data_IF_547509369744
#
_entry.id   IF_547509369744
#
_cell.length_a   1.000
_cell.length_b   1.000
_cell.length_c   1.000
_cell.angle_alpha   90.00
_cell.angle_beta   90.00
_cell.angle_gamma   90.00
#
_symmetry.space_group_name_H-M   'P 1'
#
loop_
_entity.id
_entity.type
_entity.pdbx_description
1 polymer ?
#
# COMPACT_ATOMS: atom_id res chain seq x y z
N UNK A 1 -28.96 30.29 -27.28
CA UNK A 1 -29.88 29.41 -28.76
C UNK A 1 -30.11 30.84 -29.71
N UNK A 2 -29.47 30.70 -31.07
CA UNK A 2 -29.63 31.72 -32.11
C UNK A 2 -31.17 31.61 -32.33
N UNK A 3 -31.83 33.00 -32.52
CA UNK A 3 -33.05 33.24 -32.78
C UNK A 3 -32.82 34.34 -34.01
N UNK A 4 -32.21 34.61 -34.54
CA UNK A 4 -31.89 35.73 -35.93
C UNK A 4 -31.11 34.71 -37.20
N UNK A 5 -31.53 35.40 -38.10
CA UNK A 5 -30.87 34.80 -39.26
C UNK A 5 -31.97 33.59 -39.85
N UNK A 6 -31.69 33.55 -41.40
CA UNK A 6 -32.77 32.26 -42.28
C UNK A 6 -31.67 30.82 -41.32
N UNK A 7 -32.71 30.13 -40.81
CA UNK A 7 -32.43 28.97 -40.61
C UNK A 7 -31.60 29.13 -38.98
N UNK A 8 -32.05 29.90 -38.61
CA UNK A 8 -31.86 30.12 -36.90
C UNK A 8 -31.91 28.73 -36.00
N UNK A 9 -30.79 28.31 -34.97
CA UNK A 9 -30.76 27.10 -34.55
C UNK A 9 -32.26 26.86 -33.75
N UNK A 10 -32.84 27.58 -33.57
CA UNK A 10 -34.58 27.74 -32.84
C UNK A 10 -35.36 27.54 -34.20
N UNK A 11 -35.22 28.02 -35.14
CA UNK A 11 -36.37 27.93 -36.47
C UNK A 11 -35.82 25.79 -36.37
N UNK A 12 -34.89 25.85 -36.50
CA UNK A 12 -34.37 24.63 -37.09
C UNK A 12 -34.81 23.30 -36.20
N UNK A 13 -34.96 23.42 -34.79
CA UNK A 13 -34.92 23.15 -33.60
C UNK A 13 -37.06 22.68 -32.69
N UNK A 14 -37.51 24.09 -33.17
CA UNK A 14 -39.43 24.49 -32.69
C UNK A 14 -39.89 25.06 -33.76
N UNK A 15 -39.66 25.36 -34.68
CA UNK A 15 -40.45 26.04 -35.85
C UNK A 15 -40.76 24.98 -37.11
N UNK A 16 -40.24 23.58 -36.60
CA UNK A 16 -40.84 22.33 -37.73
C UNK A 16 -42.64 22.44 -37.93
N UNK A 17 -42.82 21.92 -38.55
CA UNK A 17 -44.12 21.72 -39.03
C UNK A 17 -44.79 20.79 -38.01
N UNK A 18 -44.10 20.15 -37.71
CA UNK A 18 -44.80 18.94 -36.70
C UNK A 18 -44.36 19.05 -35.44
N UNK A 19 -44.14 20.28 -34.64
CA UNK A 19 -43.69 20.88 -33.64
C UNK A 19 -44.49 22.45 -33.54
N UNK A 20 -44.89 22.77 -34.26
CA UNK A 20 -45.58 24.09 -34.50
C UNK A 20 -47.45 23.37 -34.11
N UNK A 21 -47.75 22.03 -35.31
CA UNK A 21 -48.42 21.66 -34.70
C UNK A 21 -48.82 20.35 -33.44
N UNK A 22 -48.31 20.62 -32.55
CA UNK A 22 -48.32 20.20 -31.38
C UNK A 22 -47.93 21.29 -30.66
N UNK A 23 -47.79 22.21 -30.25
CA UNK A 23 -47.84 23.12 -29.58
C UNK A 23 -47.63 24.50 -29.95
N UNK A 24 -48.50 25.66 -30.37
CA UNK A 24 -47.79 27.08 -31.01
C UNK A 24 -46.98 27.73 -30.05
N UNK A 25 -46.95 27.85 -29.00
CA UNK A 25 -46.10 28.26 -28.16
C UNK A 25 -44.63 28.82 -28.24
N UNK A 26 -44.34 27.92 -29.34
CA UNK A 26 -43.39 28.20 -29.74
C UNK A 26 -42.89 29.06 -30.98
N UNK A 27 -43.83 29.96 -31.44
CA UNK A 27 -44.59 30.48 -32.42
C UNK A 27 -44.03 32.12 -32.29
N UNK A 28 -43.64 32.86 -33.22
CA UNK A 28 -42.82 34.44 -32.81
C UNK A 28 -44.08 34.61 -32.53
N UNK A 29 -44.20 35.81 -31.62
CA UNK A 29 -45.62 36.63 -31.09
C UNK A 29 -45.05 37.66 -31.97
N UNK A 30 -46.78 39.08 -32.07
CA UNK A 30 -46.78 39.94 -32.85
C UNK A 30 -45.36 40.85 -33.13
N UNK A 31 -44.27 40.91 -32.43
CA UNK A 31 -43.28 41.28 -32.00
C UNK A 31 -42.24 40.71 -32.73
N UNK A 32 -42.24 39.57 -33.09
CA UNK A 32 -41.35 38.40 -33.44
C UNK A 32 -40.44 38.15 -32.85
N UNK A 33 -40.74 37.79 -30.94
CA UNK A 33 -40.08 37.52 -29.95
C UNK A 33 -40.87 36.24 -29.67
N UNK A 34 -39.38 35.48 -29.12
CA UNK A 34 -40.24 33.74 -28.53
C UNK A 34 -39.96 33.68 -27.07
N UNK A 35 -41.35 32.96 -27.00
CA UNK A 35 -41.57 32.61 -25.31
C UNK A 35 -41.04 34.08 -24.27
N UNK A 36 -41.94 34.75 -24.52
CA UNK A 36 -41.96 36.24 -23.77
C UNK A 36 -42.62 36.26 -22.53
N UNK A 37 -43.98 35.07 -22.62
CA UNK A 37 -44.88 35.03 -21.79
C UNK A 37 -44.30 34.36 -20.30
N UNK A 38 -43.96 34.86 -19.31
CA UNK A 38 -43.93 34.86 -18.10
C UNK A 38 -44.38 33.21 -17.18
N UNK A 39 -45.83 33.21 -17.77
CA UNK A 39 -46.63 31.95 -17.02
C UNK A 39 -46.29 30.20 -17.68
N UNK A 40 -45.63 30.86 -19.14
CA UNK A 40 -45.66 29.52 -19.34
C UNK A 40 -44.55 28.43 -18.61
N UNK A 41 -44.61 27.07 -18.92
CA UNK A 41 -44.23 26.31 -17.94
C UNK A 41 -43.54 24.81 -18.53
N UNK A 42 -41.91 24.85 -18.52
CA UNK A 42 -41.69 23.88 -19.25
C UNK A 42 -42.51 22.46 -18.77
N UNK A 43 -43.13 22.28 -17.74
CA UNK A 43 -44.04 20.93 -17.37
C UNK A 43 -44.89 20.65 -18.14
N UNK A 44 -45.47 21.87 -18.99
CA UNK A 44 -46.72 21.61 -19.36
C UNK A 44 -46.39 21.69 -21.08
N UNK A 45 -45.20 21.90 -21.30
CA UNK A 45 -44.69 21.66 -22.65
C UNK A 45 -43.86 20.59 -22.99
N UNK A 46 -43.55 19.52 -22.51
CA UNK A 46 -42.31 18.85 -22.54
C UNK A 46 -42.53 18.12 -23.66
N UNK A 47 -43.46 17.89 -24.27
CA UNK A 47 -43.45 16.83 -25.51
C UNK A 47 -42.80 17.93 -26.69
N UNK A 48 -43.19 18.90 -26.75
CA UNK A 48 -42.52 19.57 -27.75
C UNK A 48 -41.56 19.96 -27.82
N UNK A 49 -40.71 20.21 -26.39
CA UNK A 49 -39.26 20.44 -25.89
C UNK A 49 -38.95 18.90 -26.07
N UNK A 50 -39.49 17.51 -26.07
CA UNK A 50 -38.72 16.52 -26.36
C UNK A 50 -38.44 16.49 -27.55
N UNK A 51 -39.20 16.79 -28.40
CA UNK A 51 -39.16 16.73 -29.92
C UNK A 51 -38.20 18.02 -30.56
N UNK A 52 -37.97 18.81 -30.01
CA UNK A 52 -37.09 19.86 -30.59
C UNK A 52 -36.05 19.84 -30.05
N UNK A 53 -35.69 19.66 -28.97
CA UNK A 53 -33.95 18.98 -28.69
C UNK A 53 -33.68 17.46 -28.25
N UNK A 54 -34.90 16.48 -28.93
CA UNK A 54 -34.27 15.50 -28.71
C UNK A 54 -33.69 14.94 -27.65
N UNK A 55 -34.64 14.76 -26.00
CA UNK A 55 -34.39 14.17 -24.92
C UNK A 55 -35.54 14.08 -24.12
N UNK A 56 -35.33 12.86 -23.47
CA UNK A 56 -36.25 12.37 -22.67
C UNK A 56 -36.92 13.23 -21.90
N UNK A 57 -38.00 13.10 -21.54
CA UNK A 57 -39.12 13.66 -20.44
C UNK A 57 -38.49 14.00 -18.82
N UNK A 58 -38.05 12.72 -18.25
CA UNK A 58 -37.35 12.31 -17.07
C UNK A 58 -35.83 13.21 -17.30
N UNK A 59 -35.30 13.61 -18.79
CA UNK A 59 -33.74 13.43 -17.97
C UNK A 59 -34.48 15.87 -18.59
N UNK A 60 -34.86 16.39 -19.03
CA UNK A 60 -35.47 17.24 -18.89
C UNK A 60 -36.04 17.71 -17.53
N UNK A 61 -36.85 17.27 -17.04
CA UNK A 61 -37.62 17.53 -15.93
C UNK A 61 -36.49 17.25 -14.54
N UNK A 62 -35.36 16.29 -14.75
CA UNK A 62 -34.30 16.22 -13.83
C UNK A 62 -33.34 17.24 -14.00
N UNK A 63 -32.76 18.01 -15.35
CA UNK A 63 -32.34 19.58 -15.42
C UNK A 63 -33.14 20.18 -14.82
N UNK A 64 -34.28 20.29 -14.99
CA UNK A 64 -35.28 21.68 -14.09
C UNK A 64 -34.90 22.03 -13.21
N UNK A 65 -34.97 20.86 -12.35
CA UNK A 65 -35.08 20.53 -11.03
C UNK A 65 -33.63 20.73 -10.26
N UNK A 66 -32.59 20.21 -11.12
CA UNK A 66 -31.30 19.82 -10.69
C UNK A 66 -30.64 21.73 -10.72
N UNK A 67 -30.91 22.14 -11.87
CA UNK A 67 -30.47 23.56 -12.15
C UNK A 67 -31.17 24.52 -11.74
N UNK A 68 -32.51 24.45 -11.27
CA UNK A 68 -33.23 24.97 -10.49
C UNK A 68 -33.83 26.17 -11.82
N UNK A 69 -34.14 25.77 -12.65
CA UNK A 69 -34.72 26.61 -13.95
C UNK A 69 -35.94 27.06 -13.19
N UNK A 70 -36.62 27.23 -12.27
CA UNK A 70 -37.79 27.54 -11.83
C UNK A 70 -39.51 27.17 -12.66
N UNK A 71 -39.17 25.73 -13.47
CA UNK A 71 -39.68 25.32 -14.19
C UNK A 71 -40.84 26.49 -15.15
N UNK A 72 -39.81 27.80 -15.96
CA UNK A 72 -39.95 28.84 -16.76
C UNK A 72 -39.45 28.01 -18.29
N UNK A 73 -40.56 28.48 -19.33
CA UNK A 73 -40.47 28.25 -20.38
C UNK A 73 -40.05 29.38 -21.10
N UNK A 74 -39.05 29.56 -21.24
CA UNK A 74 -38.37 30.68 -21.87
C UNK A 74 -36.88 30.53 -22.50
N UNK A 75 -36.69 31.22 -23.49
CA UNK A 75 -35.38 31.04 -24.29
C UNK A 75 -34.10 30.60 -23.17
N UNK A 76 -33.91 31.56 -22.15
CA UNK A 76 -32.67 31.16 -21.59
C UNK A 76 -32.56 29.39 -20.85
N UNK A 77 -33.67 29.00 -20.98
CA UNK A 77 -33.73 27.63 -19.94
C UNK A 77 -34.18 27.09 -20.97
N UNK A 78 -34.46 26.96 -22.28
CA UNK A 78 -34.28 25.74 -23.37
C UNK A 78 -32.86 25.71 -24.07
N UNK A 79 -31.39 26.91 -23.72
CA UNK A 79 -30.57 27.04 -24.34
C UNK A 79 -29.86 25.98 -23.03
N UNK A 80 -30.02 26.10 -21.75
CA UNK A 80 -29.86 25.63 -21.22
C UNK A 80 -30.34 23.82 -21.49
N UNK A 81 -31.26 23.08 -21.44
CA UNK A 81 -31.56 22.16 -21.73
C UNK A 81 -31.05 21.32 -23.11
N UNK A 82 -30.57 22.34 -24.26
CA UNK A 82 -29.88 22.15 -25.39
C UNK A 82 -28.87 22.12 -25.27
N UNK A 83 -28.08 22.68 -24.31
CA UNK A 83 -26.72 22.62 -23.98
C UNK A 83 -25.72 21.70 -23.47
N UNK A 84 -26.44 20.77 -22.32
CA UNK A 84 -26.33 20.14 -21.59
C UNK A 84 -26.79 18.24 -22.85
N UNK A 85 -27.91 18.54 -23.43
CA UNK A 85 -28.17 17.09 -24.16
C UNK A 85 -26.72 17.41 -25.63
N UNK A 86 -26.60 18.52 -25.83
CA UNK A 86 -25.66 18.25 -27.21
C UNK A 86 -24.15 18.22 -26.46
N UNK A 87 -23.33 18.58 -25.13
CA UNK A 87 -22.55 17.93 -24.70
C UNK A 87 -22.77 16.54 -23.88
N UNK A 88 -24.11 15.83 -23.47
CA UNK A 88 -24.14 14.53 -22.86
C UNK A 88 -24.11 13.69 -24.43
N UNK A 89 -24.94 13.75 -25.65
CA UNK A 89 -24.50 13.09 -26.81
C UNK A 89 -23.42 13.12 -27.31
N UNK A 90 -22.39 14.38 -27.30
CA UNK A 90 -21.23 14.27 -27.73
C UNK A 90 -20.38 13.58 -26.96
N UNK A 91 -20.17 13.36 -25.67
CA UNK A 91 -19.49 12.65 -25.15
C UNK A 91 -19.85 11.13 -24.41
N UNK A 92 -20.74 10.83 -25.71
CA UNK A 92 -21.96 9.50 -24.81
C UNK A 92 -22.37 9.18 -23.20
N UNK A 93 -22.64 10.24 -22.79
CA UNK A 93 -23.08 9.96 -21.58
C UNK A 93 -24.76 10.53 -21.40
N UNK A 94 -25.00 9.71 -20.47
CA UNK A 94 -26.46 9.88 -19.65
C UNK A 94 -26.55 11.38 -19.72
N UNK A 95 -27.38 12.11 -19.42
CA UNK A 95 -27.87 13.77 -18.57
C UNK A 95 -27.43 13.49 -17.48
N UNK A 96 -27.83 12.59 -16.79
CA UNK A 96 -27.52 12.32 -15.05
C UNK A 96 -25.94 12.36 -15.14
N UNK A 97 -25.40 11.39 -15.81
CA UNK A 97 -23.66 10.96 -15.79
C UNK A 97 -23.17 12.52 -16.03
N UNK A 98 -23.61 13.36 -16.99
CA UNK A 98 -22.84 14.58 -17.15
C UNK A 98 -23.36 15.65 -15.75
N UNK A 99 -24.24 15.13 -15.25
CA UNK A 99 -24.29 16.52 -14.09
C UNK A 99 -23.16 15.82 -12.99
N UNK A 100 -22.77 15.11 -12.79
CA UNK A 100 -22.04 14.31 -12.53
C UNK A 100 -20.47 14.83 -12.67
N UNK A 101 -20.46 14.27 -13.93
CA UNK A 101 -19.33 14.76 -14.63
C UNK A 101 -18.67 16.06 -14.61
N UNK A 102 -19.92 16.98 -14.53
CA UNK A 102 -19.91 18.21 -14.15
C UNK A 102 -19.27 18.54 -13.11
N UNK A 103 -19.52 18.30 -11.85
CA UNK A 103 -19.50 18.55 -10.55
C UNK A 103 -18.17 17.98 -10.01
N UNK A 104 -17.45 17.11 -10.37
CA UNK A 104 -16.29 16.73 -10.44
C UNK A 104 -14.87 17.22 -11.03
N UNK A 105 -15.33 17.48 -12.88
CA UNK A 105 -14.50 17.88 -13.53
C UNK A 105 -14.56 19.57 -13.90
N UNK A 106 -15.96 20.40 -13.33
CA UNK A 106 -15.95 21.53 -13.29
C UNK A 106 -16.90 22.04 -14.40
N UNK A 107 -17.38 23.61 -14.48
CA UNK A 107 -18.74 24.12 -15.37
C UNK A 107 -18.25 23.94 -16.66
N UNK A 108 -18.27 23.39 -17.57
CA UNK A 108 -17.81 23.49 -19.40
C UNK A 108 -19.03 24.47 -19.97
N UNK A 109 -20.11 25.20 -18.73
CA UNK A 109 -20.93 26.18 -19.92
C UNK A 109 -20.54 28.02 -19.56
N UNK A 110 -19.24 27.84 -18.41
CA UNK A 110 -18.93 28.84 -18.32
C UNK A 110 -18.57 29.89 -19.03
N UNK A 111 -17.54 29.35 -20.04
CA UNK A 111 -16.62 29.98 -21.35
C UNK A 111 -16.22 29.02 -21.96
N UNK A 112 -15.78 29.09 -23.09
CA UNK A 112 -14.72 28.66 -24.13
C UNK A 112 -13.67 27.65 -23.25
N UNK A 113 -12.98 28.25 -22.31
CA UNK A 113 -12.01 28.17 -21.69
C UNK A 113 -12.24 26.80 -20.45
N UNK A 114 -13.18 27.02 -19.85
CA UNK A 114 -13.39 26.09 -18.83
C UNK A 114 -14.42 24.91 -19.85
N UNK A 115 -14.92 24.86 -21.01
CA UNK A 115 -15.35 24.05 -21.79
C UNK A 115 -13.66 22.84 -22.14
N UNK A 116 -12.77 23.66 -22.61
CA UNK A 116 -11.57 22.86 -23.17
C UNK A 116 -10.92 22.06 -21.86
N UNK A 117 -11.05 23.39 -20.24
CA UNK A 117 -10.29 22.39 -19.46
C UNK A 117 -11.67 21.13 -19.25
N UNK A 118 -12.47 21.00 -19.31
CA UNK A 118 -13.44 20.19 -18.68
C UNK A 118 -13.15 18.88 -19.56
N UNK A 119 -13.33 19.16 -21.26
CA UNK A 119 -13.08 17.95 -22.62
C UNK A 119 -11.15 17.64 -22.37
N UNK A 120 -10.19 18.09 -22.20
CA UNK A 120 -8.93 17.71 -21.24
C UNK A 120 -8.99 16.66 -20.15
N UNK A 121 -9.92 17.28 -18.83
CA UNK A 121 -10.09 16.33 -17.91
C UNK A 121 -10.88 15.24 -18.15
N UNK A 122 -12.28 15.02 -19.14
CA UNK A 122 -12.66 13.93 -19.42
C UNK A 122 -11.53 12.54 -20.37
N UNK A 123 -11.08 13.28 -21.21
CA UNK A 123 -9.89 12.65 -21.78
C UNK A 123 -9.48 11.49 -21.13
N UNK A 124 -8.84 12.42 -19.73
CA UNK A 124 -7.63 12.15 -18.55
C UNK A 124 -8.29 11.07 -17.89
N UNK A 125 -9.75 11.27 -17.84
CA UNK A 125 -10.94 10.31 -17.33
C UNK A 125 -10.99 9.13 -18.21
N UNK A 126 -11.55 9.18 -19.61
CA UNK A 126 -11.57 8.13 -20.26
C UNK A 126 -10.04 7.12 -20.54
N UNK A 127 -8.95 7.94 -20.62
CA UNK A 127 -7.55 6.83 -21.22
C UNK A 127 -7.08 6.31 -19.63
N UNK A 128 -7.58 6.74 -18.34
CA UNK A 128 -7.39 5.99 -16.86
C UNK A 128 -8.46 4.83 -16.77
N UNK A 129 -9.47 4.50 -17.77
CA UNK A 129 -10.44 3.35 -17.58
C UNK A 129 -11.02 3.77 -16.75
N UNK A 130 -11.50 4.68 -15.82
CA UNK A 130 -12.36 5.02 -14.82
C UNK A 130 -13.70 6.01 -15.71
N UNK A 131 -14.80 5.37 -14.76
CA UNK A 131 -15.92 5.91 -15.33
C UNK A 131 -16.38 7.09 -14.77
N UNK A 132 -17.51 8.20 -14.33
CA UNK A 132 -17.59 9.11 -13.01
C UNK A 132 -17.86 8.95 -12.18
N UNK A 133 -18.90 7.56 -12.31
CA UNK A 133 -19.06 6.80 -10.77
C UNK A 133 -18.14 6.29 -10.11
N UNK A 134 -17.27 5.81 -10.83
CA UNK A 134 -16.00 5.14 -9.87
C UNK A 134 -15.29 6.49 -9.53
N UNK A 135 -15.12 7.47 -10.46
CA UNK A 135 -14.00 8.76 -9.72
C UNK A 135 -15.01 9.19 -8.39
N UNK A 136 -16.34 9.59 -8.70
CA UNK A 136 -17.22 10.07 -7.37
C UNK A 136 -17.25 9.14 -6.59
N UNK A 137 -16.83 7.45 -6.49
CA UNK A 137 -16.84 7.07 -5.09
C UNK A 137 -15.33 6.87 -4.66
N UNK A 138 -14.23 7.43 -5.18
CA UNK A 138 -12.71 7.52 -5.12
C UNK A 138 -12.48 8.91 -4.22
N UNK A 139 -13.46 9.96 -5.16
CA UNK A 139 -12.98 11.19 -4.31
C UNK A 139 -13.83 12.15 -3.51
N UNK A 140 -15.21 11.52 -3.46
CA UNK A 140 -16.06 11.92 -2.63
C UNK A 140 -16.97 10.85 -1.84
N UNK A 141 -16.48 9.84 -2.27
CA UNK A 141 -17.21 8.49 -1.03
C UNK A 141 -18.90 8.38 -1.50
N UNK A 142 -18.73 8.88 -2.46
CA UNK A 142 -20.55 8.74 -3.17
C UNK A 142 -20.54 7.61 -3.62
N UNK A 143 -21.38 6.73 -3.69
CA UNK A 143 -21.80 5.72 -4.77
C UNK A 143 -22.81 5.82 -5.05
N UNK A 144 -23.23 4.92 -6.12
CA UNK A 144 -24.14 5.16 -7.08
C UNK A 144 -25.25 3.53 -6.57
N UNK A 145 -26.13 4.17 -6.27
CA UNK A 145 -27.09 3.06 -5.44
C UNK A 145 -28.07 1.78 -6.25
N UNK A 146 -27.85 2.28 -7.55
CA UNK A 146 -28.74 1.49 -8.81
C UNK A 146 -27.35 0.47 -9.30
N UNK A 147 -26.44 0.89 -8.93
CA UNK A 147 -24.93 0.00 -8.96
C UNK A 147 -23.57 0.12 -8.40
N UNK A 148 -23.98 -0.19 -7.00
CA UNK A 148 -22.97 0.02 -5.70
C UNK A 148 -21.52 -0.33 -6.24
N UNK A 149 -20.86 0.31 -6.47
CA UNK A 149 -18.68 0.30 -6.03
C UNK A 149 -18.29 -0.19 -5.18
N UNK A 150 -19.10 -0.15 -3.53
CA UNK A 150 -18.84 -0.21 -2.71
C UNK A 150 -18.84 -2.01 -1.93
N UNK A 151 -17.97 -2.54 -1.79
CA UNK A 151 -18.03 -3.81 -1.19
C UNK A 151 -19.26 -4.20 -0.58
N UNK A 152 -19.61 -4.97 -0.35
CA UNK A 152 -20.98 -5.34 0.34
C UNK A 152 -20.42 -5.69 2.05
N UNK A 153 -21.42 -5.04 2.95
CA UNK A 153 -21.35 -5.41 4.57
C UNK A 153 -20.74 -6.97 4.59
N UNK A 154 -20.95 -8.06 3.96
CA UNK A 154 -20.83 -9.63 4.16
C UNK A 154 -19.17 -9.41 3.56
N UNK A 155 -19.02 -9.28 2.88
CA UNK A 155 -17.77 -9.17 1.38
C UNK A 155 -16.68 -8.20 3.32
N UNK A 156 -16.67 -7.13 3.25
CA UNK A 156 -15.68 -6.44 4.33
C UNK A 156 -15.62 -7.11 5.66
N UNK A 157 -17.19 -8.08 6.04
CA UNK A 157 -17.19 -8.95 7.23
C UNK A 157 -16.14 -9.98 6.67
N UNK A 158 -16.47 -10.49 5.77
CA UNK A 158 -15.54 -12.17 5.23
C UNK A 158 -13.95 -11.75 5.41
N UNK A 159 -13.40 -10.19 4.46
CA UNK A 159 -12.27 -10.01 4.81
C UNK A 159 -11.43 -9.79 5.80
N UNK A 160 -12.56 -8.72 6.95
CA UNK A 160 -11.96 -9.17 8.14
C UNK A 160 -11.46 -10.47 8.99
N UNK A 161 -12.90 -11.05 9.06
CA UNK A 161 -12.78 -12.35 9.27
C UNK A 161 -11.33 -12.95 8.91
N UNK A 162 -11.13 -12.95 7.58
CA UNK A 162 -9.63 -13.80 7.09
C UNK A 162 -8.98 -13.36 7.74
N UNK A 163 -8.65 -11.87 7.91
CA UNK A 163 -7.48 -11.53 8.21
C UNK A 163 -7.31 -11.65 9.75
N UNK A 164 -8.50 -11.95 10.28
CA UNK A 164 -8.73 -12.14 12.11
C UNK A 164 -7.78 -13.41 11.57
N UNK A 165 -8.71 -14.57 11.17
CA UNK A 165 -8.17 -16.15 11.18
C UNK A 165 -6.68 -16.64 10.95
N UNK A 166 -6.16 -15.73 9.80
CA UNK A 166 -4.72 -15.35 9.19
C UNK A 166 -3.78 -15.15 10.37
N UNK A 167 -4.26 -14.08 10.90
CA UNK A 167 -3.57 -13.71 12.29
C UNK A 167 -3.19 -14.34 13.27
N UNK A 168 -4.55 -14.97 13.56
CA UNK A 168 -4.40 -16.27 14.93
C UNK A 168 -3.56 -17.48 13.92
N UNK A 169 -3.88 -17.94 13.09
CA UNK A 169 -2.85 -18.55 12.95
C UNK A 169 -1.61 -18.53 13.04
N UNK A 170 -0.72 -17.02 12.29
CA UNK A 170 0.47 -16.97 12.74
C UNK A 170 0.83 -17.19 14.09
N UNK A 171 0.15 -17.17 15.28
CA UNK A 171 0.00 -16.89 16.70
C UNK A 171 0.19 -18.28 17.14
N UNK A 172 -0.30 -19.19 16.40
CA UNK A 172 -0.62 -20.58 16.88
C UNK A 172 0.61 -21.29 16.51
N UNK A 173 0.88 -21.60 15.25
CA UNK A 173 2.03 -22.09 14.20
C UNK A 173 3.38 -21.50 14.56
N UNK A 174 3.51 -20.06 15.27
CA UNK A 174 5.07 -19.98 15.73
C UNK A 174 4.71 -19.63 17.37
N UNK A 175 3.96 -20.27 17.72
CA UNK A 175 4.00 -20.39 19.69
C UNK A 175 5.65 -20.47 20.00
N UNK A 176 5.14 -20.00 21.38
CA UNK A 176 6.89 -20.28 22.41
C UNK A 176 6.81 -21.44 22.53
N UNK A 177 8.17 -21.46 22.13
CA UNK A 177 8.93 -23.33 22.35
C UNK A 177 9.19 -23.37 23.79
N UNK A 178 9.09 -24.34 23.79
CA UNK A 178 9.01 -24.97 25.50
C UNK A 178 10.64 -25.31 25.59
N UNK A 179 11.77 -25.27 26.98
CA UNK A 179 12.83 -25.55 27.22
C UNK A 179 13.22 -27.46 26.70
N UNK A 180 12.26 -27.92 27.09
CA UNK A 180 12.46 -29.31 26.75
C UNK A 180 12.27 -29.84 25.31
N UNK A 181 11.43 -29.12 24.54
CA UNK A 181 11.30 -29.28 22.44
C UNK A 181 12.46 -28.59 22.01
N UNK A 182 13.22 -28.05 22.56
CA UNK A 182 14.54 -27.20 21.75
C UNK A 182 15.68 -28.44 21.04
N UNK A 183 15.47 -28.28 19.53
CA UNK A 183 16.27 -28.66 19.09
C UNK A 183 16.98 -27.61 18.01
N UNK A 184 18.36 -27.58 17.97
CA UNK A 184 18.88 -27.09 16.87
C UNK A 184 18.38 -26.72 15.55
N UNK A 185 17.95 -27.60 14.68
CA UNK A 185 17.13 -27.44 13.31
C UNK A 185 15.62 -26.41 13.99
N UNK A 186 14.85 -26.95 15.23
CA UNK A 186 14.00 -25.94 15.28
C UNK A 186 14.63 -24.65 15.32
N UNK A 187 15.62 -24.47 15.87
CA UNK A 187 16.07 -22.34 16.18
C UNK A 187 16.28 -22.10 14.46
N UNK A 188 16.88 -23.18 13.96
CA UNK A 188 17.18 -23.02 12.52
C UNK A 188 16.05 -22.70 11.50
N UNK A 189 14.90 -23.33 11.90
CA UNK A 189 13.68 -23.67 10.78
C UNK A 189 12.93 -21.96 11.23
N UNK A 190 12.82 -21.49 12.08
CA UNK A 190 12.48 -20.42 12.58
C UNK A 190 13.37 -19.25 12.70
N UNK A 191 14.50 -19.35 12.25
CA UNK A 191 15.27 -18.25 11.63
C UNK A 191 15.42 -17.64 10.52
N UNK A 192 14.96 -19.19 9.49
CA UNK A 192 15.00 -18.99 8.22
C UNK A 192 13.21 -18.62 7.71
N UNK A 193 12.44 -17.95 8.46
CA UNK A 193 11.66 -17.90 7.54
C UNK A 193 11.68 -16.12 7.57
N UNK A 194 12.50 -15.24 7.87
CA UNK A 194 12.70 -14.08 7.46
C UNK A 194 14.67 -13.78 8.02
N UNK A 195 15.43 -14.56 8.17
CA UNK A 195 16.83 -14.10 7.68
C UNK A 195 17.52 -15.01 6.63
N UNK A 196 18.29 -14.20 5.92
CA UNK A 196 18.94 -15.06 4.90
C UNK A 196 19.72 -16.30 5.73
N UNK A 197 20.06 -17.43 4.35
CA UNK A 197 20.90 -18.99 4.90
C UNK A 197 22.03 -18.27 5.77
N UNK A 198 22.96 -17.53 4.95
CA UNK A 198 24.07 -17.17 5.58
C UNK A 198 24.19 -16.76 6.76
N UNK A 199 23.18 -15.89 6.89
CA UNK A 199 22.77 -15.18 8.57
C UNK A 199 22.40 -16.62 9.70
N UNK A 200 21.83 -17.12 9.16
CA UNK A 200 21.15 -18.65 10.20
C UNK A 200 22.25 -19.22 10.23
N UNK A 201 22.85 -19.58 9.38
CA UNK A 201 24.45 -20.82 9.41
C UNK A 201 24.81 -19.86 10.33
N UNK A 202 25.36 -18.69 10.47
CA UNK A 202 26.61 -18.07 10.97
C UNK A 202 25.79 -17.70 12.70
N UNK A 203 24.47 -17.54 12.74
CA UNK A 203 24.29 -17.95 14.13
C UNK A 203 23.82 -19.20 14.75
N UNK A 204 23.66 -20.09 14.25
CA UNK A 204 23.76 -21.41 14.47
C UNK A 204 25.41 -21.68 14.62
N UNK A 205 26.29 -21.81 13.93
CA UNK A 205 27.62 -21.92 14.32
C UNK A 205 28.22 -21.30 15.42
N UNK A 206 27.28 -19.51 16.30
CA UNK A 206 27.88 -19.10 17.34
C UNK A 206 27.09 -20.26 18.11
N UNK A 207 26.24 -20.93 18.06
CA UNK A 207 24.92 -21.41 19.36
C UNK A 207 26.11 -23.08 19.41
N UNK A 208 26.36 -23.52 18.23
CA UNK A 208 26.81 -24.82 18.51
C UNK A 208 28.16 -24.70 18.80
N UNK A 209 29.10 -23.36 19.20
CA UNK A 209 30.67 -23.30 19.61
C UNK A 209 31.14 -23.50 18.68
N UNK A 210 31.04 -24.07 17.09
CA UNK A 210 31.74 -24.15 16.14
C UNK A 210 32.71 -23.26 15.00
N UNK A 211 31.89 -22.09 15.55
CA UNK A 211 33.03 -21.07 14.36
C UNK A 211 34.40 -20.60 14.96
N UNK A 212 35.29 -20.31 13.93
CA UNK A 212 36.38 -20.37 14.29
C UNK A 212 37.30 -18.94 13.71
N UNK A 213 37.69 -19.02 15.19
CA UNK A 213 38.22 -17.07 14.96
C UNK A 213 39.54 -16.95 14.99
N UNK A 214 40.32 -16.44 14.13
CA UNK A 214 42.14 -16.60 13.56
C UNK A 214 42.02 -14.77 13.82
N UNK A 215 43.44 -14.57 13.92
CA UNK A 215 44.25 -13.81 14.11
C UNK A 215 46.05 -13.61 13.81
N UNK A 216 46.44 -13.20 13.07
CA UNK A 216 47.72 -13.13 12.95
C UNK A 216 48.29 -12.59 14.38
N UNK A 217 50.09 -13.02 14.54
CA UNK A 217 50.54 -12.74 15.70
C UNK A 217 51.91 -11.80 14.92
N UNK A 218 51.95 -10.22 15.19
CA UNK A 218 52.56 -8.87 14.70
C UNK A 218 53.93 -9.17 15.09
N UNK A 219 54.52 -10.08 16.39
CA UNK A 219 55.64 -10.39 16.84
C UNK A 219 55.56 -11.61 16.61
N UNK A 220 57.21 -12.33 17.53
CA UNK A 220 57.99 -13.48 17.58
C UNK A 220 58.08 -14.80 18.66
N UNK A 221 56.76 -13.54 19.37
CA UNK A 221 56.08 -14.56 20.70
C UNK A 221 55.97 -15.80 19.99
N UNK A 222 55.92 -17.05 21.09
CA UNK A 222 55.40 -18.36 20.80
C UNK A 222 54.07 -18.80 21.34
N UNK A 223 52.64 -18.92 21.02
CA UNK A 223 51.73 -18.99 22.30
C UNK A 223 51.90 -20.54 22.98
N UNK A 224 51.41 -20.67 24.19
CA UNK A 224 51.62 -21.97 24.27
C UNK A 224 50.03 -21.78 24.99
N UNK A 225 49.77 -23.53 24.05
CA UNK A 225 48.04 -23.62 24.06
C UNK A 225 47.90 -25.15 25.03
N UNK A 226 48.91 -25.56 25.52
CA UNK A 226 48.92 -26.98 26.43
C UNK A 226 47.57 -26.91 27.35
N UNK A 227 46.82 -28.02 26.73
CA UNK A 227 45.39 -28.03 27.48
C UNK A 227 44.15 -27.42 27.48
N UNK A 228 44.52 -26.51 26.26
CA UNK A 228 43.18 -25.64 25.76
C UNK A 228 43.28 -26.28 24.54
N UNK A 229 42.11 -27.01 24.04
CA UNK A 229 41.78 -28.43 23.02
C UNK A 229 41.20 -27.18 22.10
N UNK A 230 40.30 -25.77 22.41
CA UNK A 230 39.89 -25.33 21.27
C UNK A 230 40.67 -24.13 20.62
N UNK A 231 41.80 -24.14 21.50
CA UNK A 231 43.21 -23.10 20.95
C UNK A 231 44.08 -24.46 20.01
N UNK A 232 44.67 -23.20 18.89
CA UNK A 232 45.71 -23.97 17.80
C UNK A 232 46.65 -22.52 17.27
N UNK A 233 47.91 -23.18 17.68
CA UNK A 233 48.83 -21.78 17.49
C UNK A 233 49.61 -22.59 16.29
N UNK A 234 49.54 -22.32 15.11
CA UNK A 234 50.54 -22.48 14.11
C UNK A 234 51.69 -21.14 13.68
N UNK A 235 52.86 -21.65 13.69
CA UNK A 235 54.05 -20.78 13.29
C UNK A 235 54.68 -21.66 11.86
N UNK A 236 54.29 -21.31 10.43
CA UNK A 236 55.20 -21.85 9.59
C UNK A 236 56.16 -20.92 8.98
N UNK A 237 57.16 -20.62 10.14
CA UNK A 237 58.19 -19.20 9.71
C UNK A 237 58.48 -18.57 9.11
N UNK A 238 57.11 -17.88 8.59
CA UNK A 238 56.55 -16.44 8.08
C UNK A 238 55.38 -16.11 8.45
N UNK A 239 54.56 -16.56 9.22
CA UNK A 239 53.24 -16.39 9.40
C UNK A 239 52.99 -16.87 10.96
N UNK A 240 52.40 -16.21 11.95
CA UNK A 240 51.93 -16.74 13.33
C UNK A 240 50.86 -16.01 13.30
N UNK A 241 49.71 -17.63 13.24
CA UNK A 241 48.49 -17.61 13.69
C UNK A 241 48.26 -18.09 14.88
N UNK A 242 47.08 -17.54 15.79
CA UNK A 242 46.01 -18.64 16.64
C UNK A 242 44.70 -18.18 16.02
N UNK A 243 44.44 -19.31 16.45
CA UNK A 243 42.77 -19.40 16.52
C UNK A 243 42.22 -20.26 17.41
N UNK A 244 40.81 -20.01 17.25
CA UNK A 244 40.25 -20.57 18.36
C UNK A 244 39.01 -20.99 17.71
N UNK A 245 38.05 -22.13 18.45
CA UNK A 245 36.90 -22.71 17.74
C UNK A 245 36.31 -22.44 19.33
N UNK A 246 35.05 -21.36 18.87
CA UNK A 246 34.10 -21.44 19.94
C UNK A 246 34.73 -20.14 20.45
N UNK A 247 34.05 -20.19 21.80
CA UNK A 247 33.47 -18.96 22.66
C UNK A 247 34.68 -19.72 24.33
N UNK A 248 35.84 -19.44 24.44
CA UNK A 248 36.29 -19.89 25.89
C UNK A 248 36.10 -19.27 26.90
N UNK A 249 35.72 -20.73 27.98
CA UNK A 249 35.33 -20.48 29.14
C UNK A 249 36.49 -19.50 29.95
N UNK A 250 35.42 -19.49 31.08
CA UNK A 250 36.28 -18.16 32.18
C UNK A 250 37.77 -19.32 33.06
N UNK A 251 37.52 -20.48 32.97
CA UNK A 251 38.99 -21.60 33.29
C UNK A 251 39.85 -21.37 32.26
N UNK A 252 39.26 -21.74 30.73
CA UNK A 252 40.17 -21.89 29.61
C UNK A 252 40.88 -20.33 29.72
N UNK A 253 40.32 -19.49 29.79
CA UNK A 253 40.87 -18.40 29.58
C UNK A 253 41.76 -18.07 30.87
N UNK A 254 41.75 -18.16 32.08
CA UNK A 254 42.64 -18.28 33.09
C UNK A 254 43.79 -19.06 33.03
N UNK A 255 43.58 -20.18 32.00
CA UNK A 255 44.92 -21.28 31.71
C UNK A 255 45.78 -19.91 30.96
N UNK A 256 45.26 -19.75 29.84
CA UNK A 256 45.74 -19.46 28.90
C UNK A 256 46.54 -18.58 29.50
N UNK A 257 46.07 -17.52 30.24
CA UNK A 257 46.71 -16.26 30.85
C UNK A 257 47.83 -16.48 31.90
N UNK A 258 47.72 -17.65 32.77
CA UNK A 258 48.79 -18.27 33.43
C UNK A 258 50.02 -18.80 32.83
N UNK A 259 49.45 -19.13 31.73
CA UNK A 259 50.86 -19.75 30.79
C UNK A 259 51.67 -18.90 29.47
N UNK A 260 50.59 -18.04 29.43
CA UNK A 260 51.53 -16.94 28.58
C UNK A 260 51.38 -15.14 28.83
N UNK A 261 52.86 -15.20 29.07
CA UNK A 261 53.34 -13.77 29.42
C UNK A 261 53.80 -12.47 28.11
N UNK A 262 53.74 -12.89 26.99
CA UNK A 262 54.19 -12.14 25.85
C UNK A 262 53.04 -11.17 25.59
N UNK A 263 53.43 -9.79 25.20
CA UNK A 263 52.52 -9.25 24.94
C UNK A 263 51.84 -9.01 23.54
N UNK A 264 52.49 -9.50 22.29
CA UNK A 264 51.86 -9.68 21.16
C UNK A 264 51.22 -11.01 21.32
N UNK A 265 51.48 -12.26 21.92
CA UNK A 265 50.66 -12.95 22.38
C UNK A 265 49.20 -12.60 23.10
N UNK A 266 49.48 -11.95 23.79
CA UNK A 266 47.88 -11.05 24.39
C UNK A 266 47.39 -10.38 24.58
N UNK A 267 47.83 -9.62 22.78
CA UNK A 267 47.57 -8.92 21.88
C UNK A 267 46.65 -9.73 21.08
N UNK A 268 47.01 -11.55 20.92
CA UNK A 268 46.68 -11.47 19.62
C UNK A 268 45.18 -12.59 20.22
N UNK A 269 45.48 -12.62 21.33
CA UNK A 269 44.02 -13.49 22.21
C UNK A 269 42.92 -12.84 22.55
N UNK A 270 43.38 -11.08 22.79
CA UNK A 270 42.45 -10.05 23.47
C UNK A 270 41.63 -9.92 21.83
N UNK A 271 41.76 -10.14 20.93
CA UNK A 271 41.88 -9.57 19.36
C UNK A 271 41.08 -10.99 18.93
N UNK A 272 40.87 -11.84 19.02
CA UNK A 272 40.18 -12.81 19.24
C UNK A 272 38.74 -13.11 20.25
N UNK A 273 38.65 -12.83 21.18
CA UNK A 273 38.12 -12.37 22.11
C UNK A 273 36.99 -11.06 21.55
N UNK A 274 37.80 -10.00 20.84
CA UNK A 274 36.69 -8.86 20.43
C UNK A 274 36.21 -9.37 19.38
N UNK A 275 36.60 -10.18 18.31
CA UNK A 275 35.82 -10.88 17.33
C UNK A 275 34.21 -11.34 17.62
N UNK A 276 34.51 -12.47 18.93
CA UNK A 276 33.34 -12.49 19.21
C UNK A 276 32.55 -11.43 19.36
N UNK A 277 32.61 -10.42 20.29
CA UNK A 277 31.77 -10.15 20.61
C UNK A 277 30.96 -8.90 19.49
N UNK A 278 32.02 -8.54 18.57
CA UNK A 278 31.76 -8.04 17.19
C UNK A 278 30.60 -8.76 16.10
N UNK A 279 31.39 -9.83 16.26
CA UNK A 279 30.31 -11.50 15.51
C UNK A 279 28.52 -10.99 16.23
N UNK A 280 28.67 -10.66 17.09
CA UNK A 280 27.83 -10.71 17.88
C UNK A 280 26.73 -9.16 17.50
N UNK A 281 27.09 -8.96 18.16
CA UNK A 281 26.55 -7.01 17.56
C UNK A 281 26.51 -6.87 16.23
N UNK A 282 26.87 -7.71 14.67
CA UNK A 282 26.45 -7.28 13.66
C UNK A 282 25.94 -8.36 13.11
N UNK A 283 25.20 -9.58 14.20
CA UNK A 283 24.22 -10.75 13.85
C UNK A 283 23.23 -11.11 14.91
N UNK A 284 23.09 -10.23 15.80
CA UNK A 284 22.01 -10.69 16.87
C UNK A 284 21.48 -9.50 17.79
N UNK A 285 22.29 -8.42 18.11
CA UNK A 285 22.07 -6.70 18.65
C UNK A 285 20.64 -6.36 17.94
N UNK A 286 20.03 -6.49 17.03
CA UNK A 286 18.67 -6.26 16.90
C UNK A 286 17.75 -6.76 17.13
N UNK A 287 18.24 -7.94 17.46
CA UNK A 287 17.26 -8.86 18.12
C UNK A 287 17.36 -8.96 19.56
N UNK A 288 18.34 -9.06 20.43
CA UNK A 288 18.42 -9.49 21.62
C UNK A 288 18.98 -7.89 22.49
N UNK A 289 18.07 -7.19 23.12
CA UNK A 289 17.93 -5.84 23.67
C UNK A 289 18.62 -5.88 24.99
N UNK A 290 18.28 -7.05 25.45
CA UNK A 290 18.72 -6.90 26.82
C UNK A 290 20.23 -7.62 27.68
N UNK A 291 20.79 -6.63 28.54
CA UNK A 291 21.87 -7.20 28.62
C UNK A 291 22.23 -8.57 29.25
N UNK A 292 21.39 -9.22 30.33
CA UNK A 292 21.74 -10.25 30.82
C UNK A 292 21.31 -11.32 29.51
N UNK A 293 20.75 -11.74 28.32
CA UNK A 293 20.74 -12.65 27.42
C UNK A 293 22.04 -12.53 26.85
N UNK A 294 22.39 -11.09 26.25
CA UNK A 294 23.59 -11.19 25.77
C UNK A 294 24.85 -11.69 26.41
N UNK A 295 25.04 -11.41 27.93
CA UNK A 295 26.18 -12.42 28.96
C UNK A 295 25.84 -13.85 28.58
N UNK A 296 24.31 -14.65 28.67
CA UNK A 296 24.38 -15.80 28.30
C UNK A 296 24.74 -16.13 27.12
N UNK A 297 24.84 -15.68 26.22
CA UNK A 297 24.99 -16.34 24.91
C UNK A 297 26.58 -16.10 24.85
N UNK A 298 27.35 -15.05 25.11
CA UNK A 298 28.97 -14.75 25.18
C UNK A 298 29.17 -15.43 26.51
N UNK A 299 28.66 -15.64 27.41
CA UNK A 299 29.49 -16.72 28.32
C UNK A 299 29.87 -17.55 27.49
N UNK A 300 31.18 -18.28 27.52
CA UNK A 300 31.80 -18.83 27.26
C UNK A 300 31.53 -20.37 26.59
N UNK A 301 31.84 -21.46 26.33
CA UNK A 301 30.72 -22.54 25.85
C UNK A 301 30.70 -23.12 27.47
N UNK A 302 30.79 -23.09 28.29
CA UNK A 302 30.09 -23.55 29.78
C UNK A 302 28.80 -23.99 29.55
N UNK A 303 27.98 -22.93 28.98
CA UNK A 303 26.51 -22.95 28.56
C UNK A 303 26.28 -23.96 27.87
N UNK A 304 25.21 -24.90 27.89
CA UNK A 304 25.12 -25.84 26.59
C UNK A 304 24.70 -25.01 25.51
N UNK A 305 24.96 -25.79 24.36
CA UNK A 305 23.72 -25.61 22.98
C UNK A 305 22.47 -24.86 22.99
N UNK A 306 21.47 -25.82 23.53
CA UNK A 306 20.71 -25.79 24.41
C UNK A 306 20.22 -24.07 25.38
N UNK A 307 20.64 -24.50 25.90
CA UNK A 307 20.70 -22.92 27.20
C UNK A 307 20.50 -21.50 25.91
N UNK A 308 21.63 -21.71 24.98
CA UNK A 308 21.90 -20.63 24.00
C UNK A 308 20.71 -20.63 23.28
N UNK A 309 20.60 -21.75 22.78
CA UNK A 309 19.78 -21.61 21.25
C UNK A 309 17.98 -21.48 22.07
N UNK A 310 17.81 -21.88 23.25
CA UNK A 310 16.54 -21.09 23.81
C UNK A 310 16.25 -19.70 23.79
N UNK A 311 17.77 -19.43 24.89
CA UNK A 311 17.48 -17.99 24.94
C UNK A 311 17.51 -16.88 23.53
N UNK A 312 17.66 -17.28 22.56
CA UNK A 312 17.67 -16.39 21.22
C UNK A 312 16.11 -17.03 20.63
N UNK A 313 15.39 -18.05 21.11
CA UNK A 313 13.87 -18.33 20.39
C UNK A 313 13.20 -17.52 21.07
N UNK A 314 13.75 -17.04 22.82
CA UNK A 314 12.61 -16.31 23.76
C UNK A 314 12.54 -15.16 22.88
N UNK A 315 13.35 -14.37 22.40
CA UNK A 315 13.30 -13.11 21.93
C UNK A 315 12.26 -13.12 20.55
N UNK A 316 13.11 -14.19 20.01
CA UNK A 316 13.14 -14.03 18.52
C UNK A 316 11.86 -14.84 18.40
N UNK A 317 10.77 -15.66 18.41
CA UNK A 317 9.79 -15.78 18.69
C UNK A 317 8.34 -14.54 18.74
N UNK A 318 8.74 -13.40 19.65
CA UNK A 318 7.72 -12.49 19.65
C UNK A 318 7.83 -11.66 17.90
N UNK A 319 8.88 -11.34 17.67
CA UNK A 319 9.57 -10.50 16.51
C UNK A 319 8.93 -11.24 15.06
N UNK A 320 9.39 -12.80 15.30
CA UNK A 320 9.12 -13.46 14.08
C UNK A 320 7.42 -13.42 13.79
N UNK A 321 6.72 -13.44 14.83
CA UNK A 321 4.84 -13.25 14.81
C UNK A 321 5.00 -11.84 14.77
N UNK A 322 5.54 -10.77 14.90
CA UNK A 322 5.30 -9.28 14.24
C UNK A 322 5.68 -9.47 12.94
N UNK A 323 6.94 -9.77 12.65
CA UNK A 323 7.49 -9.52 11.03
C UNK A 323 6.14 -10.19 10.45
N UNK A 324 5.38 -11.27 10.65
CA UNK A 324 4.94 -12.23 9.31
C UNK A 324 3.62 -11.96 9.54
N UNK A 325 2.80 -11.03 11.03
CA UNK A 325 1.98 -10.59 10.60
C UNK A 325 1.95 -8.77 10.16
N UNK A 326 3.48 -8.13 10.09
CA UNK A 326 3.22 -6.61 9.50
C UNK A 326 3.82 -7.06 7.85
N UNK A 327 3.85 -8.72 7.32
CA UNK A 327 4.15 -8.83 5.76
C UNK A 327 2.65 -9.18 5.37
N UNK A 328 2.04 -9.94 6.49
CA UNK A 328 0.55 -9.99 5.42
C UNK A 328 -0.36 -8.63 5.75
N UNK A 329 0.12 -7.95 6.26
CA UNK A 329 -0.53 -6.55 6.30
C UNK A 329 -0.54 -5.78 5.26
N UNK A 330 1.06 -5.77 4.06
CA UNK A 330 1.15 -5.16 3.49
C UNK A 330 1.07 -6.09 1.87
N UNK A 331 0.49 -6.98 2.34
CA UNK A 331 -0.03 -7.87 1.05
C UNK A 331 -0.67 -6.44 0.08
N UNK A 332 -0.36 -5.78 -1.18
CA UNK A 332 -1.43 -5.85 -2.03
C UNK A 332 -2.47 -6.41 -2.23
N UNK A 333 -3.65 -5.65 -2.47
CA UNK A 333 -5.06 -5.84 -2.43
C UNK A 333 -4.88 -6.48 -3.91
N UNK A 334 -5.16 -7.98 -4.34
CA UNK A 334 -5.07 -8.52 -4.99
C UNK A 334 -6.18 -8.60 -5.62
N UNK A 335 -6.70 -7.36 -6.90
CA UNK A 335 -8.00 -7.44 -7.12
C UNK A 335 -8.19 -9.12 -8.28
N UNK A 336 -9.30 -9.70 -7.62
CA UNK A 336 -9.96 -10.77 -8.46
C UNK A 336 -10.79 -10.69 -9.40
#
# INVERSE_FOLDING_TARGET
METRGEQSLYERLFLKKNIRALDPVFEPDAMNEFLTDPTLKISEHISAIMAGINMKADDILYLNSTLILTDQLNLENLTILYRHQVLSRFLGLKVKELIIAKTLLGDPFADAKQCHAFLEKWHKLEDSGLNVHELQYITANIDNADKPIAHSQKDILFLGKDLHEGLRAIDKEHADIAGEDFTIDILRSKLSLIYEPVLVERIISVVEGTTVYSTNLEGVGTANVAGLNKLIFLDDGVSRRLSATGILTTSEDSIFMGQNSDSFVIAAYNRIKSQIQLLFQETLSDLITLPFDKDIILQGDENSVGLKGMKILEFFMPYLRNELKTSLSSIPFQEK
#
